data_IF_917085068904
#
_entry.id   IF_917085068904
#
_cell.length_a   1.000
_cell.length_b   1.000
_cell.length_c   1.000
_cell.angle_alpha   90.00
_cell.angle_beta   90.00
_cell.angle_gamma   90.00
#
_symmetry.space_group_name_H-M   'P 1'
#
loop_
_entity.id
_entity.type
_entity.pdbx_description
1 polymer ?
#
# COMPACT_ATOMS: atom_id res chain seq x y z
N UNK A 1 -35.84 -6.90 -28.65
CA UNK A 1 -34.70 -8.17 -28.45
C UNK A 1 -34.07 -7.10 -27.45
N UNK A 2 -33.81 -7.80 -25.98
CA UNK A 2 -33.70 -7.31 -24.95
C UNK A 2 -32.24 -7.52 -24.83
N UNK A 3 -31.03 -6.69 -25.22
CA UNK A 3 -29.49 -7.03 -24.69
C UNK A 3 -29.78 -7.67 -23.67
N UNK A 4 -28.53 -8.57 -23.42
CA UNK A 4 -28.82 -9.80 -22.13
C UNK A 4 -27.83 -8.91 -21.28
N UNK A 5 -27.53 -8.92 -20.07
CA UNK A 5 -26.80 -8.00 -19.44
C UNK A 5 -25.71 -7.61 -19.23
N UNK A 6 -25.04 -9.62 -19.79
CA UNK A 6 -23.53 -9.72 -19.94
C UNK A 6 -23.34 -8.97 -20.92
N UNK A 7 -23.65 -8.65 -22.34
CA UNK A 7 -23.24 -8.11 -23.45
C UNK A 7 -22.88 -6.98 -23.44
N UNK A 8 -24.15 -6.33 -22.68
CA UNK A 8 -23.91 -4.91 -22.21
C UNK A 8 -22.21 -4.60 -21.35
N UNK A 9 -22.05 -5.43 -20.23
CA UNK A 9 -21.21 -5.32 -19.38
C UNK A 9 -19.92 -5.45 -20.29
N UNK A 10 -20.60 -6.61 -21.13
CA UNK A 10 -18.41 -6.83 -22.04
C UNK A 10 -18.76 -6.47 -23.41
N UNK A 11 -19.82 -5.13 -23.54
CA UNK A 11 -19.44 -3.67 -24.47
C UNK A 11 -18.58 -2.88 -24.14
N UNK A 12 -18.96 -2.57 -22.36
CA UNK A 12 -18.57 -1.60 -21.61
C UNK A 12 -17.50 -2.13 -21.55
N UNK A 13 -16.53 -3.45 -21.13
CA UNK A 13 -15.46 -3.65 -20.89
C UNK A 13 -14.70 -3.48 -21.75
N UNK A 14 -15.12 -4.21 -23.25
CA UNK A 14 -14.43 -3.77 -24.48
C UNK A 14 -13.70 -2.40 -24.61
N UNK A 15 -15.27 -1.27 -24.42
CA UNK A 15 -14.63 0.17 -24.56
C UNK A 15 -13.89 0.80 -23.72
N UNK A 16 -14.03 0.60 -22.19
CA UNK A 16 -13.16 0.93 -21.75
C UNK A 16 -11.23 0.42 -21.62
N UNK A 17 -11.13 -1.13 -22.31
CA UNK A 17 -10.30 -1.77 -21.90
C UNK A 17 -9.51 -0.74 -23.28
N UNK A 18 -10.10 -0.67 -24.00
CA UNK A 18 -9.42 0.51 -25.91
C UNK A 18 -9.26 1.71 -25.20
N UNK A 19 -10.53 2.25 -24.54
CA UNK A 19 -9.74 3.25 -23.91
C UNK A 19 -8.26 3.70 -23.30
N UNK A 20 -8.41 3.00 -22.37
CA UNK A 20 -7.04 2.89 -21.45
C UNK A 20 -5.91 2.63 -22.15
N UNK A 21 -5.95 1.26 -23.31
CA UNK A 21 -4.60 0.92 -24.46
C UNK A 21 -4.57 2.22 -25.36
N UNK A 22 -5.33 3.28 -25.52
CA UNK A 22 -4.94 4.23 -26.55
C UNK A 22 -4.13 5.09 -26.08
N UNK A 23 -3.72 4.74 -24.72
CA UNK A 23 -2.40 5.46 -24.20
C UNK A 23 -0.98 4.91 -25.05
N UNK A 24 -1.07 4.20 -25.35
CA UNK A 24 -0.11 3.45 -26.17
C UNK A 24 0.59 4.59 -27.18
N UNK A 25 -0.83 5.04 -27.97
CA UNK A 25 -0.94 6.08 -28.97
C UNK A 25 -0.10 7.39 -28.61
N UNK A 26 0.18 7.52 -26.91
CA UNK A 26 0.38 8.89 -26.22
C UNK A 26 -0.82 9.14 -25.39
N UNK A 27 -0.96 10.38 -25.41
CA UNK A 27 -1.74 11.70 -23.56
C UNK A 27 -2.84 11.68 -24.91
N UNK A 28 -4.40 11.17 -24.87
CA UNK A 28 -5.15 11.44 -25.71
C UNK A 28 -6.38 11.88 -25.25
N UNK A 29 -7.51 12.40 -25.86
CA UNK A 29 -8.63 12.50 -24.62
C UNK A 29 -9.10 11.60 -24.42
N UNK A 30 -9.41 10.78 -25.32
CA UNK A 30 -10.27 8.80 -25.20
C UNK A 30 -9.32 8.60 -24.19
N UNK A 31 -7.83 8.31 -23.74
CA UNK A 31 -7.12 7.76 -22.63
C UNK A 31 -7.46 8.88 -21.15
N UNK A 32 -7.68 9.98 -21.41
CA UNK A 32 -8.20 11.05 -20.14
C UNK A 32 -9.46 10.34 -19.82
N UNK A 33 -10.46 10.69 -20.81
CA UNK A 33 -11.26 10.11 -20.48
C UNK A 33 -11.58 8.90 -19.67
N UNK A 34 -11.05 7.46 -19.46
CA UNK A 34 -11.02 6.39 -18.92
C UNK A 34 -10.31 6.84 -17.59
N UNK A 35 -9.06 7.70 -17.70
CA UNK A 35 -8.49 8.06 -16.38
C UNK A 35 -9.41 8.67 -15.36
N UNK A 36 -10.25 9.81 -15.90
CA UNK A 36 -10.71 11.09 -15.49
C UNK A 36 -12.54 9.81 -14.57
N UNK A 37 -12.69 9.41 -15.62
CA UNK A 37 -14.21 7.94 -15.01
C UNK A 37 -13.80 7.10 -13.69
N UNK A 38 -12.33 6.73 -13.97
CA UNK A 38 -12.15 5.94 -13.04
C UNK A 38 -11.59 6.86 -11.70
N UNK A 39 -11.02 8.15 -11.58
CA UNK A 39 -10.83 8.74 -10.46
C UNK A 39 -11.96 9.29 -9.88
N UNK A 40 -12.82 9.28 -10.58
CA UNK A 40 -14.16 10.07 -10.80
C UNK A 40 -15.08 8.75 -9.37
N UNK A 41 -14.83 7.60 -10.29
CA UNK A 41 -15.70 6.84 -9.78
C UNK A 41 -15.13 6.41 -8.16
N UNK A 42 -13.75 6.03 -8.63
CA UNK A 42 -12.71 5.89 -7.44
C UNK A 42 -13.68 6.97 -6.11
N UNK A 43 -13.29 8.44 -6.36
CA UNK A 43 -13.69 9.05 -4.95
C UNK A 43 -15.37 9.06 -5.19
N UNK A 44 -15.90 8.66 -5.68
CA UNK A 44 -17.45 9.07 -5.31
C UNK A 44 -17.66 7.42 -4.68
N UNK A 45 -16.74 6.72 -4.88
CA UNK A 45 -16.67 4.93 -3.94
C UNK A 45 -16.25 5.56 -2.34
N UNK A 46 -15.62 6.07 -2.50
CA UNK A 46 -14.68 6.84 -1.43
C UNK A 46 -15.74 7.68 -0.23
N UNK A 47 -16.29 8.58 -1.43
CA UNK A 47 -17.17 9.76 -0.73
C UNK A 47 -18.33 8.64 -0.13
N UNK A 48 -19.08 7.51 -0.68
CA UNK A 48 -20.05 6.66 -0.72
C UNK A 48 -19.68 5.81 1.16
N UNK A 49 -18.22 5.20 0.87
CA UNK A 49 -18.08 4.20 2.12
C UNK A 49 -17.75 5.51 3.40
N UNK A 50 -17.08 7.00 3.06
CA UNK A 50 -17.17 7.98 4.49
C UNK A 50 -18.78 8.13 4.84
N UNK A 51 -19.17 8.62 3.71
CA UNK A 51 -20.77 8.83 4.35
C UNK A 51 -21.38 7.42 5.13
N UNK A 52 -21.58 6.18 4.60
CA UNK A 52 -22.15 5.44 5.58
C UNK A 52 -21.25 4.65 6.48
N UNK A 53 -20.13 4.31 6.57
CA UNK A 53 -19.32 4.09 7.70
C UNK A 53 -18.38 5.41 8.80
N UNK A 54 -19.05 6.21 8.38
CA UNK A 54 -18.57 7.33 8.96
C UNK A 54 -18.98 8.44 9.46
N UNK A 55 -19.55 9.21 8.72
CA UNK A 55 -20.28 10.25 8.62
C UNK A 55 -21.61 10.00 9.54
N UNK A 56 -22.36 9.31 8.94
CA UNK A 56 -23.65 8.41 9.69
C UNK A 56 -23.63 8.09 10.99
N UNK A 57 -23.05 7.03 10.83
CA UNK A 57 -22.92 6.29 12.02
C UNK A 57 -22.32 7.08 13.35
N UNK A 58 -21.08 7.71 13.05
CA UNK A 58 -20.58 8.45 14.28
C UNK A 58 -20.21 9.36 14.01
N UNK A 59 -21.04 10.54 13.16
CA UNK A 59 -21.41 12.01 13.59
C UNK A 59 -22.94 12.26 13.82
N UNK A 60 -23.57 11.51 12.91
CA UNK A 60 -24.95 11.95 12.46
C UNK A 60 -25.87 11.79 13.56
N UNK A 61 -25.88 9.85 13.95
CA UNK A 61 -26.36 8.86 14.78
C UNK A 61 -26.25 9.42 16.45
N UNK A 62 -25.10 9.67 16.66
CA UNK A 62 -24.79 9.77 18.12
C UNK A 62 -25.12 11.56 18.41
N UNK A 63 -25.36 12.15 17.65
CA UNK A 63 -25.77 13.55 17.43
C UNK A 63 -27.01 13.59 17.80
N UNK A 64 -28.30 12.91 16.83
CA UNK A 64 -29.52 12.93 17.15
C UNK A 64 -30.25 12.17 18.47
N UNK A 65 -30.00 11.19 18.16
CA UNK A 65 -30.21 9.72 19.21
C UNK A 65 -29.00 9.05 20.53
N UNK A 66 -27.70 9.93 20.32
CA UNK A 66 -26.71 9.18 21.49
C UNK A 66 -27.64 9.87 23.12
N UNK A 67 -26.96 9.45 23.68
CA UNK A 67 -26.75 10.02 25.36
C UNK A 67 -25.73 10.91 25.36
N UNK A 68 -26.69 11.65 26.50
CA UNK A 68 -25.73 13.00 26.46
C UNK A 68 -23.91 12.75 26.74
N UNK A 69 -23.49 11.94 27.47
CA UNK A 69 -22.13 11.49 26.86
C UNK A 69 -21.77 10.79 25.95
N UNK A 70 -22.38 10.26 24.94
CA UNK A 70 -21.76 10.43 23.62
C UNK A 70 -21.41 11.64 22.62
N UNK A 71 -22.64 12.12 22.83
CA UNK A 71 -22.63 14.05 22.86
C UNK A 71 -21.38 14.47 23.32
N UNK A 72 -20.95 14.66 24.43
CA UNK A 72 -20.03 15.10 25.12
C UNK A 72 -18.73 14.56 24.32
N UNK A 73 -18.36 13.48 24.04
CA UNK A 73 -17.66 12.83 23.05
C UNK A 73 -17.30 13.54 21.92
N UNK A 74 -18.05 13.48 21.28
CA UNK A 74 -18.30 14.41 19.42
C UNK A 74 -17.95 15.61 19.82
N UNK A 75 -18.17 15.97 20.36
CA UNK A 75 -17.85 17.93 20.97
C UNK A 75 -16.16 18.21 20.25
N UNK A 76 -15.07 17.33 20.57
CA UNK A 76 -13.57 17.94 19.94
C UNK A 76 -13.57 17.46 18.60
N UNK A 77 -14.19 16.32 17.72
CA UNK A 77 -14.22 16.05 16.73
C UNK A 77 -15.19 16.75 15.77
N UNK A 78 -16.11 17.38 15.88
CA UNK A 78 -17.06 18.12 16.01
C UNK A 78 -16.88 19.62 15.53
N UNK A 79 -15.80 20.29 16.86
CA UNK A 79 -15.22 21.26 16.81
C UNK A 79 -14.11 21.19 16.03
N UNK A 80 -13.25 20.74 15.67
CA UNK A 80 -12.11 20.20 14.33
C UNK A 80 -12.79 20.07 12.68
N UNK A 81 -14.01 19.92 12.90
CA UNK A 81 -14.64 19.70 11.63
C UNK A 81 -15.23 20.85 11.02
N UNK A 82 -15.96 21.22 12.06
CA UNK A 82 -16.06 23.08 11.93
C UNK A 82 -14.98 23.98 11.72
N UNK A 83 -13.87 23.93 12.29
CA UNK A 83 -12.57 24.62 12.03
C UNK A 83 -11.97 24.20 10.79
N UNK A 84 -12.11 22.79 10.21
CA UNK A 84 -11.79 22.70 9.20
C UNK A 84 -12.41 23.19 7.93
N UNK A 85 -13.55 22.62 8.07
CA UNK A 85 -14.74 23.96 7.07
C UNK A 85 -14.35 25.63 7.14
N UNK A 86 -14.16 26.36 8.47
CA UNK A 86 -14.25 27.55 8.37
C UNK A 86 -12.93 27.71 7.43
N UNK A 87 -11.85 26.92 7.59
CA UNK A 87 -10.98 27.07 6.22
C UNK A 87 -11.05 27.76 4.62
N UNK A 88 -12.09 27.11 4.61
CA UNK A 88 -12.69 27.58 3.16
C UNK A 88 -12.81 28.85 2.99
N UNK A 89 -13.49 29.76 4.20
CA UNK A 89 -14.00 31.29 4.01
C UNK A 89 -12.22 31.77 4.35
N UNK A 90 -12.36 32.95 3.31
CA UNK A 90 -10.97 33.75 3.60
C UNK A 90 -10.41 34.29 4.83
N UNK A 91 -11.14 34.72 5.70
CA UNK A 91 -10.84 35.70 7.41
C UNK A 91 -10.36 34.44 8.13
N UNK A 92 -11.12 32.84 7.76
CA UNK A 92 -10.98 32.00 8.85
C UNK A 92 -9.49 30.80 8.59
N UNK A 93 -9.40 31.13 7.72
CA UNK A 93 -8.29 30.23 7.20
C UNK A 93 -6.89 29.58 8.08
N UNK A 94 -6.60 30.71 9.11
CA UNK A 94 -5.48 30.32 9.82
C UNK A 94 -6.28 29.35 11.18
N UNK A 95 -7.34 29.64 11.36
CA UNK A 95 -8.52 28.66 12.50
C UNK A 95 -8.22 26.77 11.51
N UNK A 96 -7.80 26.66 10.96
CA UNK A 96 -8.01 25.30 9.73
C UNK A 96 -6.78 24.69 9.84
N UNK A 97 -5.79 25.52 10.07
CA UNK A 97 -4.43 24.93 10.61
C UNK A 97 -4.51 24.11 11.58
N UNK A 98 -5.10 24.12 12.79
CA UNK A 98 -5.57 22.92 13.82
C UNK A 98 -5.46 21.57 13.42
N UNK A 99 -7.02 21.72 12.68
CA UNK A 99 -6.85 20.39 12.50
C UNK A 99 -6.19 19.52 11.45
N UNK A 100 -5.76 20.23 10.73
CA UNK A 100 -4.28 19.74 9.86
C UNK A 100 -3.22 19.74 10.31
N UNK A 101 -3.03 19.99 11.86
CA UNK A 101 -2.28 19.31 12.37
C UNK A 101 -2.19 18.52 13.23
N UNK A 102 -3.27 18.44 13.51
CA UNK A 102 -4.13 17.46 14.19
C UNK A 102 -4.01 15.73 13.00
N UNK A 103 -4.35 16.02 12.02
CA UNK A 103 -4.42 15.00 10.87
C UNK A 103 -3.11 15.13 10.36
N UNK A 104 -2.48 15.79 10.36
CA UNK A 104 -0.60 15.21 9.87
C UNK A 104 -0.12 14.49 11.26
N UNK A 105 -0.60 14.54 12.32
CA UNK A 105 -0.10 13.76 13.63
C UNK A 105 -0.73 12.74 13.32
N UNK A 106 -1.80 12.48 13.22
CA UNK A 106 -2.51 11.25 13.46
C UNK A 106 -2.16 10.46 12.35
N UNK A 107 -2.08 10.60 10.81
CA UNK A 107 -1.40 9.94 9.91
C UNK A 107 0.05 9.88 10.05
N UNK A 108 0.88 10.55 10.41
CA UNK A 108 2.02 10.22 11.37
C UNK A 108 1.93 9.17 12.12
N UNK A 109 1.04 9.03 13.59
CA UNK A 109 0.57 8.14 13.96
C UNK A 109 0.33 6.70 13.52
N UNK A 110 -0.28 6.51 12.77
CA UNK A 110 -1.47 5.05 11.79
C UNK A 110 0.25 4.93 11.07
N UNK A 111 1.00 5.48 10.02
CA UNK A 111 2.13 5.21 9.40
C UNK A 111 2.79 4.48 10.36
N UNK A 112 3.40 5.06 11.36
CA UNK A 112 4.41 4.62 12.16
C UNK A 112 3.91 3.31 12.82
N UNK A 113 2.98 3.97 13.46
CA UNK A 113 2.11 2.17 13.92
C UNK A 113 1.53 1.05 12.58
N UNK A 114 1.45 1.31 11.75
CA UNK A 114 1.25 0.38 10.57
C UNK A 114 2.46 -0.23 10.30
N UNK A 115 3.25 0.77 9.94
CA UNK A 115 4.62 -0.40 9.64
C UNK A 115 5.53 -0.79 10.87
N UNK A 116 4.83 -0.48 12.42
CA UNK A 116 5.43 -1.35 13.39
C UNK A 116 5.17 -2.68 13.50
N UNK A 117 3.57 -2.46 13.42
CA UNK A 117 2.88 -3.72 13.86
C UNK A 117 2.77 -4.43 11.99
N UNK A 118 2.60 -4.01 11.07
CA UNK A 118 2.04 -4.47 9.78
C UNK A 118 3.33 -5.00 9.58
N UNK A 119 4.47 -4.50 9.60
CA UNK A 119 5.89 -4.85 8.85
C UNK A 119 6.90 -5.10 9.85
N UNK A 120 7.39 -4.23 10.95
CA UNK A 120 8.54 -4.67 11.46
C UNK A 120 7.97 -5.86 12.17
N UNK A 121 7.33 -5.92 13.14
CA UNK A 121 6.77 -7.03 13.95
C UNK A 121 6.48 -8.60 13.33
N UNK A 122 6.09 -8.56 12.15
CA UNK A 122 5.20 -9.87 11.70
C UNK A 122 6.94 -10.24 10.97
N UNK A 123 7.82 -9.18 10.25
CA UNK A 123 8.79 -10.07 9.79
C UNK A 123 9.77 -10.62 10.39
N UNK A 124 10.33 -9.89 11.81
CA UNK A 124 10.79 -9.53 13.20
C UNK A 124 10.62 -11.43 13.42
N UNK A 125 9.03 -11.66 13.27
CA UNK A 125 8.83 -12.98 13.86
C UNK A 125 9.02 -13.84 12.97
N UNK A 126 8.85 -13.68 11.78
CA UNK A 126 9.27 -14.46 10.30
C UNK A 126 10.64 -15.09 10.48
N UNK A 127 11.42 -14.60 10.84
CA UNK A 127 12.89 -14.81 11.29
C UNK A 127 13.31 -15.87 11.88
N UNK A 128 12.24 -15.88 12.84
CA UNK A 128 12.37 -16.95 14.10
C UNK A 128 11.56 -18.47 14.10
N UNK A 129 10.04 -18.19 12.99
CA UNK A 129 9.60 -19.45 12.77
C UNK A 129 10.70 -20.65 12.41
N UNK A 130 11.57 -20.43 11.74
CA UNK A 130 12.22 -21.48 11.12
C UNK A 130 13.17 -21.98 12.19
N UNK A 131 13.20 -21.85 13.38
CA UNK A 131 14.16 -21.65 14.25
C UNK A 131 12.84 -22.41 15.79
N UNK A 132 11.56 -22.54 15.28
CA UNK A 132 10.58 -23.00 16.55
C UNK A 132 11.17 -24.85 16.22
N UNK A 133 11.64 -25.37 17.41
CA UNK A 133 11.90 -26.95 17.35
C UNK A 133 10.30 -27.16 17.45
N UNK A 134 9.39 -26.75 18.03
CA UNK A 134 7.80 -27.23 17.88
C UNK A 134 7.53 -28.01 16.85
N UNK A 135 7.42 -26.84 15.81
CA UNK A 135 7.19 -26.26 14.20
C UNK A 135 7.72 -27.82 13.48
N UNK A 136 8.83 -28.02 14.00
CA UNK A 136 9.07 -29.45 13.25
C UNK A 136 8.52 -30.56 13.17
N UNK A 137 8.09 -31.17 14.16
CA UNK A 137 7.16 -32.02 15.17
C UNK A 137 5.95 -32.03 13.89
N UNK A 138 5.11 -30.73 13.88
CA UNK A 138 4.19 -30.74 13.14
C UNK A 138 3.88 -30.83 11.58
N UNK A 139 5.36 -30.29 10.80
CA UNK A 139 5.04 -30.75 9.05
C UNK A 139 6.14 -31.99 8.34
N UNK A 140 6.69 -32.30 9.74
CA UNK A 140 7.13 -33.58 9.22
C UNK A 140 8.48 -33.39 8.47
N UNK A 141 9.04 -32.22 8.41
CA UNK A 141 10.01 -31.74 7.28
C UNK A 141 11.51 -32.07 8.13
N UNK A 142 12.81 -31.98 7.89
CA UNK A 142 13.71 -32.67 8.13
C UNK A 142 14.28 -31.22 9.21
N UNK A 143 15.02 -31.48 10.39
CA UNK A 143 15.34 -30.65 11.15
C UNK A 143 16.66 -29.55 10.25
N UNK A 144 17.22 -30.61 10.10
CA UNK A 144 18.68 -29.91 8.68
C UNK A 144 18.34 -29.41 7.81
N UNK A 145 17.00 -29.13 7.07
CA UNK A 145 16.60 -27.86 6.14
C UNK A 145 16.18 -27.05 6.60
N UNK A 146 15.28 -27.42 7.47
CA UNK A 146 14.62 -25.85 8.64
C UNK A 146 15.55 -25.16 9.03
N UNK A 147 16.74 -25.49 9.84
CA UNK A 147 17.89 -24.90 10.45
C UNK A 147 18.52 -24.22 9.13
N UNK A 148 18.75 -24.81 7.91
CA UNK A 148 19.31 -24.32 6.88
C UNK A 148 18.56 -23.04 6.35
N UNK A 149 17.36 -22.92 6.11
CA UNK A 149 16.21 -22.08 5.62
C UNK A 149 16.17 -20.91 6.10
N UNK A 150 16.52 -21.12 8.24
CA UNK A 150 16.60 -20.58 9.07
C UNK A 150 17.79 -19.54 9.33
N UNK A 151 18.82 -20.26 8.92
CA UNK A 151 20.46 -19.83 8.94
C UNK A 151 20.34 -18.54 7.78
N UNK A 152 19.76 -19.08 6.67
CA UNK A 152 19.52 -18.46 5.33
C UNK A 152 18.91 -16.86 5.40
N UNK A 153 18.03 -17.24 6.17
CA UNK A 153 17.12 -16.20 6.53
C UNK A 153 17.45 -15.20 7.43
N UNK A 154 18.50 -15.46 8.39
CA UNK A 154 19.14 -14.76 9.05
C UNK A 154 20.17 -13.86 8.94
N UNK A 155 21.26 -14.83 8.05
CA UNK A 155 22.12 -14.58 7.52
C UNK A 155 21.10 -12.72 6.20
N UNK A 156 20.72 -13.15 5.91
CA UNK A 156 20.09 -12.39 4.67
C UNK A 156 19.96 -11.33 4.95
N UNK A 157 18.99 -11.27 6.15
CA UNK A 157 18.60 -10.12 6.97
C UNK A 157 19.79 -9.04 8.08
N UNK A 158 20.48 -10.03 8.85
CA UNK A 158 21.61 -9.22 9.07
C UNK A 158 21.97 -9.06 8.18
N UNK A 159 22.84 -9.11 7.32
CA UNK A 159 23.67 -8.72 6.16
C UNK A 159 22.88 -7.59 5.06
N UNK A 160 21.70 -7.63 5.27
CA UNK A 160 20.66 -6.73 4.84
C UNK A 160 20.93 -5.01 5.44
N UNK A 161 20.59 -6.00 6.82
CA UNK A 161 20.49 -4.38 7.65
C UNK A 161 22.12 -3.95 7.96
N UNK A 162 23.24 -4.67 8.02
CA UNK A 162 24.96 -3.56 7.63
C UNK A 162 24.75 -3.03 6.65
N UNK A 163 24.33 -3.70 6.25
CA UNK A 163 24.54 -3.02 4.11
C UNK A 163 23.62 -1.48 4.76
N UNK A 164 22.46 -1.12 5.11
CA UNK A 164 21.89 -0.24 5.01
C UNK A 164 22.62 0.32 6.43
N UNK A 165 23.51 0.21 7.00
CA UNK A 165 23.85 0.62 8.17
C UNK A 165 24.55 1.88 8.28
N UNK A 166 23.56 3.21 8.25
CA UNK A 166 24.80 4.46 7.80
C UNK A 166 25.37 5.08 8.84
N UNK A 167 25.31 3.91 10.13
CA UNK A 167 26.47 4.44 11.14
C UNK A 167 28.20 4.44 11.18
N UNK A 168 28.40 4.07 9.99
CA UNK A 168 29.64 4.03 9.78
C UNK A 168 29.99 5.78 10.27
N UNK A 169 30.65 6.05 11.19
CA UNK A 169 30.85 6.99 12.15
C UNK A 169 31.71 7.92 10.70
N UNK A 170 31.36 9.59 10.04
CA UNK A 170 32.08 10.57 9.80
C UNK A 170 33.17 10.43 10.99
N UNK A 171 34.18 10.18 10.76
CA UNK A 171 35.34 10.82 11.42
C UNK A 171 35.90 12.04 10.67
N UNK A 172 36.35 12.85 11.37
CA UNK A 172 36.88 14.15 11.19
C UNK A 172 37.93 14.42 10.06
N UNK A 173 38.04 13.18 9.41
CA UNK A 173 39.06 12.85 8.41
C UNK A 173 38.76 11.92 7.31
N UNK A 174 38.30 12.31 5.87
CA UNK A 174 37.35 11.42 5.20
C UNK A 174 37.81 10.24 4.37
N UNK A 175 38.55 9.32 5.61
CA UNK A 175 38.72 7.64 5.47
C UNK A 175 37.91 6.96 6.24
N UNK A 176 36.49 6.20 5.71
CA UNK A 176 35.46 5.38 6.04
C UNK A 176 36.56 4.16 6.37
N UNK A 177 37.71 4.14 7.45
CA UNK A 177 37.43 2.58 7.53
C UNK A 177 36.43 1.67 8.20
N UNK A 178 35.59 0.98 7.86
CA UNK A 178 34.30 0.04 7.53
C UNK A 178 35.99 -1.20 8.20
N UNK A 179 35.37 -2.00 9.28
CA UNK A 179 35.72 -2.83 9.60
C UNK A 179 35.70 -4.28 8.39
N UNK A 180 36.92 -4.54 7.90
CA UNK A 180 37.20 -5.55 7.02
C UNK A 180 35.86 -6.40 7.16
N UNK A 181 35.67 -7.04 8.02
CA UNK A 181 34.19 -7.70 8.89
C UNK A 181 33.08 -7.30 8.09
N UNK A 182 32.59 -6.06 8.61
CA UNK A 182 31.49 -5.22 8.03
C UNK A 182 31.67 -5.10 6.62
N UNK A 183 32.26 -4.67 6.05
CA UNK A 183 32.60 -4.78 4.44
C UNK A 183 32.43 -6.27 3.68
N UNK A 184 33.02 -7.23 4.38
CA UNK A 184 32.19 -8.49 3.90
C UNK A 184 30.56 -8.63 3.69
N UNK A 185 30.77 -8.66 4.73
CA UNK A 185 28.57 -8.66 5.59
C UNK A 185 28.04 -7.44 4.84
N UNK A 186 28.20 -6.51 4.15
CA UNK A 186 27.80 -5.66 3.35
C UNK A 186 27.33 -5.71 2.48
N UNK A 187 28.48 -6.49 1.35
CA UNK A 187 28.42 -7.35 0.17
C UNK A 187 27.43 -8.14 -0.18
N UNK A 188 27.75 -8.79 1.28
CA UNK A 188 26.38 -10.52 1.03
C UNK A 188 25.07 -9.69 0.89
N UNK A 189 24.89 -8.41 2.01
CA UNK A 189 23.71 -8.03 1.86
C UNK A 189 23.38 -7.16 0.86
N UNK A 190 24.49 -6.70 0.05
CA UNK A 190 23.83 -6.38 -1.34
C UNK A 190 23.46 -7.27 -2.10
N UNK A 191 24.14 -8.33 -2.39
CA UNK A 191 23.75 -9.25 -2.90
C UNK A 191 22.53 -9.78 -3.03
N UNK A 192 21.73 -10.10 -1.53
CA UNK A 192 20.88 -10.90 -1.41
C UNK A 192 19.61 -9.21 -1.92
N UNK A 193 20.05 -8.44 -1.67
CA UNK A 193 19.11 -7.08 -2.07
C UNK A 193 19.07 -7.52 -3.42
N UNK A 194 19.97 -7.00 -4.03
CA UNK A 194 20.07 -7.57 -5.59
C UNK A 194 19.08 -8.01 -5.83
N UNK A 195 19.26 -9.33 -5.77
CA UNK A 195 18.29 -10.55 -6.33
C UNK A 195 17.09 -10.85 -5.75
N UNK A 196 16.57 -10.33 -4.46
CA UNK A 196 15.32 -9.54 -4.46
C UNK A 196 14.72 -8.65 -5.07
N UNK A 197 15.40 -7.33 -5.02
CA UNK A 197 14.73 -6.74 -6.77
C UNK A 197 14.69 -7.03 -7.67
N UNK A 198 15.63 -7.69 -8.22
CA UNK A 198 15.57 -8.56 -9.51
C UNK A 198 14.14 -9.23 -9.61
N UNK A 199 13.87 -10.20 -8.33
CA UNK A 199 13.40 -10.77 -8.52
C UNK A 199 11.33 -10.06 -8.35
N UNK A 200 11.55 -9.35 -7.47
CA UNK A 200 10.23 -8.74 -8.28
C UNK A 200 9.80 -7.39 -8.58
N UNK A 201 11.12 -7.31 -9.99
CA UNK A 201 10.86 -6.42 -10.76
C UNK A 201 10.22 -7.46 -12.13
N UNK A 202 11.21 -8.65 -11.97
CA UNK A 202 10.61 -9.70 -12.81
C UNK A 202 9.13 -10.26 -12.61
N UNK A 203 8.90 -10.78 -11.23
CA UNK A 203 7.68 -10.50 -11.18
C UNK A 203 6.24 -9.65 -11.62
N UNK A 204 6.59 -8.46 -11.17
CA UNK A 204 5.36 -7.04 -11.52
C UNK A 204 6.02 -6.86 -13.20
N UNK A 205 6.98 -7.59 -14.16
CA UNK A 205 6.77 -7.27 -15.19
C UNK A 205 6.22 -8.39 -15.94
N UNK A 206 6.14 -9.78 -15.84
CA UNK A 206 5.78 -10.79 -15.85
C UNK A 206 3.88 -10.69 -15.80
N UNK A 207 3.94 -10.18 -14.31
CA UNK A 207 2.31 -9.40 -14.22
C UNK A 207 1.81 -8.19 -15.47
N UNK A 208 2.65 -7.43 -15.52
CA UNK A 208 2.14 -6.90 -16.50
C UNK A 208 1.77 -7.11 -17.68
N UNK A 209 2.84 -7.83 -18.24
CA UNK A 209 2.51 -8.93 -19.70
C UNK A 209 1.64 -9.72 -19.57
N UNK A 210 1.38 -10.44 -18.63
CA UNK A 210 0.53 -11.28 -18.86
C UNK A 210 -1.15 -10.79 -18.29
N UNK A 211 -1.03 -9.53 -17.59
CA UNK A 211 -2.32 -8.84 -17.74
C UNK A 211 -2.65 -8.08 -18.88
N UNK A 212 -1.94 -7.48 -20.01
CA UNK A 212 -1.65 -6.78 -21.17
C UNK A 212 -2.31 -8.02 -22.31
N UNK A 213 -1.63 -9.16 -21.91
CA UNK A 213 -1.98 -10.24 -23.17
C UNK A 213 -3.03 -10.88 -22.47
N UNK A 214 -4.16 -10.97 -21.53
CA UNK A 214 -5.12 -11.20 -21.28
C UNK A 214 -5.86 -10.08 -21.63
N UNK A 215 -6.06 -8.62 -21.67
CA UNK A 215 -6.69 -7.44 -22.39
C UNK A 215 -7.37 -7.79 -23.57
N UNK A 216 -5.95 -7.76 -24.39
CA UNK A 216 -5.74 -8.85 -25.92
C UNK A 216 -6.49 -9.80 -26.17
N UNK A 217 -6.12 -10.96 -25.25
CA UNK A 217 -7.25 -11.39 -25.75
C UNK A 217 -8.51 -11.70 -25.78
N UNK A 218 -8.66 -11.03 -24.83
CA UNK A 218 -10.49 -10.21 -24.29
C UNK A 218 -10.92 -9.58 -25.37
N UNK A 219 -9.89 -8.84 -25.60
CA UNK A 219 -10.67 -7.70 -26.92
C UNK A 219 -10.71 -8.95 -28.24
N UNK A 220 -10.12 -9.39 -28.47
CA UNK A 220 -10.21 -10.27 -29.62
C UNK A 220 -11.12 -11.40 -29.65
N UNK A 221 -11.61 -12.30 -28.42
CA UNK A 221 -12.30 -12.71 -28.52
C UNK A 221 -13.70 -12.40 -28.20
N UNK A 222 -14.16 -11.52 -27.76
CA UNK A 222 -14.92 -10.56 -27.60
C UNK A 222 -15.65 -10.15 -29.34
N UNK A 223 -14.23 -10.05 -30.00
CA UNK A 223 -14.41 -9.71 -31.55
C UNK A 223 -15.27 -10.38 -32.04
N UNK A 224 -14.70 -11.87 -32.00
CA UNK A 224 -15.22 -13.38 -32.60
C UNK A 224 -16.58 -13.42 -32.03
N UNK A 225 -16.96 -13.14 -30.56
CA UNK A 225 -18.21 -13.70 -30.22
C UNK A 225 -19.73 -12.99 -31.06
N UNK A 226 -19.44 -12.09 -31.64
CA UNK A 226 -20.72 -11.43 -33.10
C UNK A 226 -20.06 -12.43 -34.49
#
# INVERSE_FOLDING_TARGET
MAFSMEFLSGALSFLLTLLVLSYLIGDNPLFRLATYTFVGVSAGYVAAVAWHYVLWPELFLPLLSGALQARLLLLPPLVLAILLLARLLPPLEKAGRIPLAFLAGVAAAVAVGGAVTGTLLPQARAVLIPFDVRSVITTGASPLERLFEGAVALVGVVSALVYFHFGARRQKEGNVRRSRINRLVAWVGRLFIAVTFGALFAGVYAAALTALIERLMFLWTFLRSF
#
